data_IF_181358086805
#
_entry.id   IF_181358086805
#
_cell.length_a   1.000
_cell.length_b   1.000
_cell.length_c   1.000
_cell.angle_alpha   90.00
_cell.angle_beta   90.00
_cell.angle_gamma   90.00
#
_symmetry.space_group_name_H-M   'P 1'
#
loop_
_entity.id
_entity.type
_entity.pdbx_description
1 polymer ?
#
# COMPACT_ATOMS: atom_id res chain seq x y z
N UNK A 1 0.71 5.05 9.81
CA UNK A 1 -0.13 5.92 10.49
C UNK A 1 -1.74 5.13 11.04
N UNK A 2 -2.50 5.85 12.02
CA UNK A 2 -3.51 5.09 12.74
C UNK A 2 -4.49 4.94 11.84
N UNK A 3 -5.23 5.62 10.84
CA UNK A 3 -6.66 5.10 9.76
C UNK A 3 -6.61 5.09 8.95
N UNK A 4 -5.67 5.34 7.94
CA UNK A 4 -5.45 5.09 6.52
C UNK A 4 -5.84 3.48 6.12
N UNK A 5 -4.49 2.78 6.92
CA UNK A 5 -4.39 1.41 6.45
C UNK A 5 -5.71 0.42 6.50
N UNK A 6 -6.50 1.03 7.32
CA UNK A 6 -8.06 0.63 6.88
C UNK A 6 -8.90 1.00 6.30
N UNK A 7 -9.13 2.26 6.21
CA UNK A 7 -10.17 3.23 5.36
C UNK A 7 -9.52 3.01 3.76
N UNK A 8 -9.01 2.69 3.14
CA UNK A 8 -8.34 3.07 2.18
C UNK A 8 -8.89 1.53 1.55
N UNK A 9 -9.15 0.93 2.17
CA UNK A 9 -9.30 -0.94 1.74
C UNK A 9 -10.46 -0.86 0.48
N UNK A 10 -11.24 -0.31 0.93
CA UNK A 10 -12.76 -0.32 -0.14
C UNK A 10 -12.03 0.51 -1.25
N UNK A 11 -11.58 1.67 -1.80
CA UNK A 11 -10.95 1.87 -3.04
C UNK A 11 -10.35 1.03 -3.36
N UNK A 12 -9.43 0.16 -2.87
CA UNK A 12 -8.77 -0.67 -3.78
C UNK A 12 -9.73 -2.00 -4.26
N UNK A 13 -10.70 -2.44 -3.26
CA UNK A 13 -11.48 -3.33 -3.87
C UNK A 13 -12.14 -2.81 -5.25
N UNK A 14 -12.83 -1.73 -5.10
CA UNK A 14 -13.60 -0.29 -6.07
C UNK A 14 -12.42 -0.77 -7.68
N UNK A 15 -11.61 -1.00 -7.42
CA UNK A 15 -10.66 -1.14 -8.48
C UNK A 15 -10.13 -2.34 -8.79
N UNK A 16 -10.80 -3.53 -8.11
CA UNK A 16 -10.77 -4.66 -8.65
C UNK A 16 -9.14 -5.91 -7.40
N UNK A 17 -8.92 -4.27 -6.57
CA UNK A 17 -7.57 -5.08 -6.00
C UNK A 17 -7.91 -5.91 -4.63
N UNK A 18 -6.79 -6.96 -3.96
CA UNK A 18 -7.29 -7.21 -2.94
C UNK A 18 -5.93 -6.77 -1.76
N UNK A 19 -6.53 -6.27 -0.91
CA UNK A 19 -5.59 -6.16 0.27
C UNK A 19 -5.08 -6.96 0.76
N UNK A 20 -3.90 -7.73 0.51
CA UNK A 20 -2.93 -8.93 1.22
C UNK A 20 -2.29 -8.65 2.40
N UNK A 21 -2.38 -7.49 2.67
CA UNK A 21 -1.66 -6.94 4.49
C UNK A 21 -1.85 -5.42 4.55
N UNK A 22 -2.33 -5.10 5.99
CA UNK A 22 -1.95 -3.70 6.39
C UNK A 22 -1.42 -3.69 7.87
N UNK A 23 -1.47 -2.41 8.08
CA UNK A 23 -0.72 -2.24 9.44
C UNK A 23 -0.68 -0.79 9.54
N UNK A 24 -0.33 -0.19 11.25
CA UNK A 24 -0.40 1.07 11.68
C UNK A 24 0.80 1.01 12.24
N UNK A 25 1.34 2.58 12.55
CA UNK A 25 2.47 2.89 13.53
C UNK A 25 2.18 2.91 14.74
N UNK A 26 0.87 3.48 15.03
CA UNK A 26 0.57 4.05 16.11
C UNK A 26 -0.68 3.91 16.53
N UNK A 27 -1.48 3.17 15.79
CA UNK A 27 -3.16 2.77 16.41
C UNK A 27 -3.32 2.17 17.54
N UNK A 28 -4.75 2.19 18.03
CA UNK A 28 -5.02 1.56 19.48
C UNK A 28 -5.86 0.13 19.07
N UNK A 29 -6.07 -0.27 20.25
CA UNK A 29 -6.85 -1.42 20.19
C UNK A 29 -8.46 -1.51 19.50
N UNK A 30 -9.33 -0.49 19.52
CA UNK A 30 -10.48 -0.22 18.64
C UNK A 30 -10.51 0.39 17.42
N UNK A 31 -8.89 0.61 17.02
CA UNK A 31 -8.64 0.84 15.51
C UNK A 31 -8.40 -0.60 14.97
N UNK A 32 -7.96 -1.18 15.87
CA UNK A 32 -7.67 -2.89 15.23
C UNK A 32 -9.24 -3.82 15.26
N UNK A 33 -9.75 -3.40 16.03
CA UNK A 33 -11.40 -3.91 16.36
C UNK A 33 -12.46 -3.59 14.87
N UNK A 34 -11.70 -2.51 14.72
CA UNK A 34 -12.70 -2.31 13.43
C UNK A 34 -12.04 -2.24 12.02
N UNK A 35 -10.37 -2.97 12.41
CA UNK A 35 -10.04 -3.19 10.78
C UNK A 35 -10.26 -4.77 10.63
N UNK A 36 -10.34 -5.32 11.28
CA UNK A 36 -10.88 -6.81 11.29
C UNK A 36 -11.99 -7.28 10.75
N UNK A 37 -12.98 -6.36 10.70
CA UNK A 37 -13.96 -6.86 9.26
C UNK A 37 -14.02 -6.28 8.22
N UNK A 38 -13.02 -5.41 7.91
CA UNK A 38 -12.55 -4.37 6.56
C UNK A 38 -11.73 -5.39 5.96
N UNK A 39 -10.54 -6.32 6.72
CA UNK A 39 -10.07 -6.89 5.91
C UNK A 39 -10.32 -8.29 5.50
N UNK A 40 -9.87 -8.96 4.29
CA UNK A 40 -10.33 -10.13 3.97
C UNK A 40 -9.78 -11.48 4.58
N UNK A 41 -10.63 -12.37 4.45
CA UNK A 41 -9.86 -13.53 5.29
C UNK A 41 -8.55 -13.79 4.99
N UNK A 42 -7.49 -14.19 6.15
CA UNK A 42 -6.23 -15.00 6.02
C UNK A 42 -5.32 -13.58 5.72
N UNK A 43 -5.34 -12.02 5.74
CA UNK A 43 -5.03 -11.20 5.58
C UNK A 43 -3.93 -10.56 6.68
N UNK A 44 -2.49 -10.57 6.51
CA UNK A 44 -1.98 -10.30 7.81
C UNK A 44 -1.57 -8.80 8.38
N UNK A 45 -2.35 -8.37 9.46
CA UNK A 45 -2.30 -7.49 9.94
C UNK A 45 -1.05 -7.35 10.78
N UNK A 46 -0.38 -6.16 11.19
CA UNK A 46 0.81 -5.52 11.81
C UNK A 46 0.79 -4.30 12.73
N UNK A 47 1.45 -4.26 14.02
CA UNK A 47 1.58 -3.06 14.50
C UNK A 47 2.59 -2.81 14.80
N UNK A 48 3.44 -1.09 14.44
CA UNK A 48 4.44 -1.14 14.61
C UNK A 48 5.59 -1.69 13.91
N UNK A 49 5.41 -2.44 12.69
CA UNK A 49 6.63 -3.41 12.18
C UNK A 49 7.84 -2.31 11.72
N UNK A 50 9.11 -3.03 12.54
CA UNK A 50 10.06 -2.84 11.69
C UNK A 50 10.58 -2.70 10.06
N UNK A 51 11.55 -2.15 9.77
CA UNK A 51 11.99 -2.46 8.14
C UNK A 51 12.17 -3.52 7.55
N UNK A 52 13.21 -4.62 8.30
CA UNK A 52 13.37 -5.65 8.68
C UNK A 52 12.25 -6.62 8.36
N UNK A 53 10.76 -6.83 9.31
CA UNK A 53 9.52 -7.42 9.15
C UNK A 53 8.74 -7.20 7.86
N UNK A 54 8.96 -5.82 7.42
CA UNK A 54 8.00 -4.99 6.73
C UNK A 54 8.97 -5.55 4.94
N UNK A 55 10.12 -5.72 5.17
CA UNK A 55 10.82 -6.43 3.76
C UNK A 55 10.57 -7.94 3.82
N UNK A 56 10.71 -8.38 4.90
CA UNK A 56 10.54 -9.90 4.92
C UNK A 56 8.57 -10.35 4.22
N UNK A 57 7.84 -9.56 4.81
CA UNK A 57 6.27 -9.65 4.15
C UNK A 57 6.39 -9.59 3.49
N UNK A 58 7.01 -8.15 2.18
CA UNK A 58 7.08 -8.20 1.34
C UNK A 58 7.50 -8.71 0.45
N UNK A 59 8.50 -9.88 0.67
CA UNK A 59 9.06 -11.33 -0.11
C UNK A 59 8.42 -12.45 0.06
N UNK A 60 7.41 -12.39 1.65
CA UNK A 60 6.77 -13.62 1.61
C UNK A 60 5.35 -13.39 0.56
N UNK A 61 4.92 -12.50 0.84
CA UNK A 61 3.28 -11.80 0.47
C UNK A 61 3.67 -11.38 -1.58
N UNK A 62 4.95 -11.18 -1.67
CA UNK A 62 4.75 -10.85 -3.08
C UNK A 62 4.01 -9.79 -3.43
N UNK A 63 3.86 -8.98 -2.92
CA UNK A 63 2.37 -7.74 -3.28
C UNK A 63 3.03 -7.41 -5.09
N UNK A 64 1.74 -6.70 -5.73
CA UNK A 64 2.09 -5.81 -7.08
C UNK A 64 2.25 -4.61 -6.69
N UNK A 65 1.96 -4.13 -5.26
CA UNK A 65 1.88 -2.46 -5.03
C UNK A 65 1.97 -2.32 -3.71
N UNK A 66 2.60 -1.40 -3.28
CA UNK A 66 2.98 -1.16 -1.85
C UNK A 66 2.60 0.35 -1.41
N UNK A 67 1.59 0.49 -0.68
CA UNK A 67 1.46 1.97 0.17
C UNK A 67 1.37 1.89 1.47
N UNK A 68 2.55 2.79 1.78
CA UNK A 68 3.39 3.24 2.92
C UNK A 68 3.82 5.13 2.91
N UNK A 69 4.87 5.58 3.75
CA UNK A 69 5.31 6.47 4.02
C UNK A 69 6.76 6.53 3.12
N UNK A 70 6.97 7.78 2.94
CA UNK A 70 8.23 8.13 2.70
C UNK A 70 9.84 7.92 2.83
N UNK A 71 9.80 7.01 4.08
CA UNK A 71 10.78 6.31 4.79
C UNK A 71 11.29 4.79 3.60
N UNK A 72 9.86 4.30 3.79
CA UNK A 72 9.75 2.89 3.17
C UNK A 72 10.12 3.36 1.21
N UNK A 73 9.18 4.14 1.45
CA UNK A 73 9.59 4.35 -0.48
C UNK A 73 10.30 3.67 -1.11
N UNK A 74 11.70 4.32 -1.09
CA UNK A 74 12.93 3.85 -1.72
C UNK A 74 13.59 2.59 -1.32
N UNK A 75 13.11 1.69 -0.22
CA UNK A 75 13.71 0.24 -0.30
C UNK A 75 12.80 -0.53 -0.87
N UNK A 76 11.65 -0.45 -1.11
CA UNK A 76 10.66 -0.83 -1.71
C UNK A 76 10.75 -0.75 -3.78
N UNK A 77 10.93 0.16 -3.94
CA UNK A 77 11.44 0.49 -5.69
C UNK A 77 12.66 -0.05 -6.05
N UNK A 78 13.78 -0.33 -5.43
CA UNK A 78 14.83 -0.90 -5.35
C UNK A 78 14.41 -2.57 -5.27
N UNK A 79 13.99 -2.88 -4.79
CA UNK A 79 13.55 -4.42 -4.99
C UNK A 79 12.73 -4.39 -6.08
N UNK A 80 12.30 -3.47 -7.34
CA UNK A 80 11.62 -3.60 -8.31
C UNK A 80 9.95 -3.77 -7.90
N UNK A 81 9.64 -3.40 -6.88
CA UNK A 81 7.73 -3.60 -6.25
C UNK A 81 7.65 -1.92 -6.53
N UNK A 82 6.05 -1.67 -7.38
CA UNK A 82 5.67 -0.55 -7.27
C UNK A 82 5.45 -0.12 -5.96
N UNK A 83 5.54 1.56 -5.67
CA UNK A 83 4.91 2.01 -4.13
C UNK A 83 4.28 3.30 -4.41
N UNK A 84 3.31 3.61 -3.89
CA UNK A 84 2.89 5.09 -3.55
C UNK A 84 2.56 4.80 -2.32
N UNK A 85 3.09 6.63 -2.11
CA UNK A 85 2.94 7.36 -0.42
C UNK A 85 1.40 7.28 0.00
N UNK A 86 1.22 6.54 0.64
CA UNK A 86 -0.26 6.65 1.42
C UNK A 86 -0.43 8.18 1.88
N UNK A 87 0.49 8.75 2.76
CA UNK A 87 0.86 9.50 3.45
C UNK A 87 0.72 11.42 2.75
N UNK A 88 2.02 11.11 1.51
CA UNK A 88 1.84 12.65 0.91
C UNK A 88 0.99 12.43 0.04
N UNK A 89 0.37 11.63 -0.73
CA UNK A 89 0.04 10.95 -1.90
C UNK A 89 0.95 11.28 -2.97
N UNK A 90 2.10 11.06 -2.66
CA UNK A 90 3.11 11.30 -4.01
C UNK A 90 3.04 12.67 -4.54
N UNK A 91 3.13 13.90 -3.72
CA UNK A 91 2.20 15.00 -4.43
C UNK A 91 1.36 15.12 -5.19
N UNK A 92 0.22 14.14 -5.46
CA UNK A 92 -0.93 14.33 -6.29
C UNK A 92 -2.04 14.82 -5.07
N UNK A 93 -3.01 14.15 -5.34
CA UNK A 93 -4.45 14.16 -4.71
C UNK A 93 -5.16 15.56 -5.29
N UNK A 94 -6.51 15.61 -4.74
CA UNK A 94 -6.95 14.56 -3.36
C UNK A 94 -7.23 13.39 -3.87
N UNK A 95 -7.90 12.34 -2.65
CA UNK A 95 -7.79 11.28 -2.70
C UNK A 95 -9.46 10.87 -2.33
N UNK A 96 -9.60 11.77 -1.47
CA UNK A 96 -11.11 11.70 -0.82
C UNK A 96 -12.59 12.13 -1.58
N UNK A 97 -13.41 11.69 -2.02
CA UNK A 97 -14.70 11.79 -2.50
C UNK A 97 -14.85 11.12 -4.00
N UNK A 98 -15.56 11.20 -4.42
CA UNK A 98 -16.13 11.08 -6.29
C UNK A 98 -15.09 11.32 -6.96
N UNK A 99 -14.41 12.87 -7.21
CA UNK A 99 -13.40 13.37 -7.43
C UNK A 99 -11.91 13.16 -7.25
N UNK A 100 -11.91 12.83 -6.11
CA UNK A 100 -10.81 12.12 -5.54
C UNK A 100 -10.42 10.36 -6.18
N UNK A 101 -11.51 9.87 -5.99
CA UNK A 101 -11.58 8.70 -6.97
C UNK A 101 -10.93 8.32 -7.93
N UNK A 102 -11.25 8.96 -9.19
CA UNK A 102 -10.46 9.31 -10.11
C UNK A 102 -8.59 9.47 -10.37
N UNK A 103 -8.36 10.62 -9.72
CA UNK A 103 -7.11 10.67 -9.12
C UNK A 103 -6.37 9.70 -8.27
N UNK A 104 -6.79 8.84 -7.47
CA UNK A 104 -6.49 7.65 -6.98
C UNK A 104 -6.31 6.76 -7.87
N UNK A 105 -7.58 6.46 -8.71
CA UNK A 105 -7.16 5.30 -9.96
C UNK A 105 -6.30 5.42 -10.78
N UNK A 106 -6.24 6.72 -11.31
CA UNK A 106 -4.94 7.02 -12.26
C UNK A 106 -3.51 7.23 -11.43
N UNK A 107 -3.43 7.24 -10.13
CA UNK A 107 -2.11 7.22 -9.78
C UNK A 107 -1.86 5.78 -9.07
N UNK A 108 -2.61 4.71 -9.05
CA UNK A 108 -2.88 3.59 -8.66
C UNK A 108 -2.20 3.23 -10.30
N UNK A 109 -2.58 2.95 -11.22
CA UNK A 109 -2.68 2.57 -12.51
C UNK A 109 -1.35 3.01 -12.96
N UNK A 110 -0.72 4.16 -12.50
CA UNK A 110 0.30 4.80 -13.40
C UNK A 110 1.14 3.70 -12.43
N UNK A 111 1.80 3.96 -10.89
CA UNK A 111 2.44 3.31 -10.50
C UNK A 111 2.45 1.90 -10.92
N UNK A 112 1.52 0.74 -10.44
CA UNK A 112 1.25 -0.75 -11.06
C UNK A 112 1.80 -1.20 -12.61
N UNK A 113 1.48 -0.46 -13.60
CA UNK A 113 1.46 -0.85 -14.95
C UNK A 113 2.72 0.11 -15.10
N UNK A 114 3.45 1.12 -15.14
CA UNK A 114 4.81 1.50 -15.09
C UNK A 114 5.79 0.64 -16.15
N UNK A 115 6.09 1.39 -17.38
CA UNK A 115 7.38 0.29 -18.37
C UNK A 115 8.70 0.34 -17.19
N UNK A 116 9.00 0.98 -16.48
CA UNK A 116 9.94 1.19 -15.99
C UNK A 116 10.04 -0.06 -15.27
N UNK A 117 9.72 -0.99 -13.95
CA UNK A 117 9.62 -2.54 -13.64
C UNK A 117 10.46 -3.52 -14.69
N UNK A 118 9.71 -3.34 -15.80
CA UNK A 118 10.26 -4.41 -16.75
C UNK A 118 11.65 -3.98 -17.31
N UNK A 119 11.99 -3.18 -16.15
CA UNK A 119 13.87 -2.22 -16.80
C UNK A 119 14.47 -2.46 -15.77
N UNK A 120 14.02 -3.02 -14.82
CA UNK A 120 15.02 -3.05 -13.44
C UNK A 120 16.01 -4.15 -13.08
N UNK A 121 16.12 -5.67 -14.59
CA UNK A 121 16.55 -6.60 -14.58
C UNK A 121 17.73 -6.11 -16.01
N UNK A 122 19.02 -6.27 -15.77
CA UNK A 122 19.48 -5.94 -16.79
C UNK A 122 19.96 -7.24 -17.79
N UNK A 123 19.92 -6.74 -19.03
CA UNK A 123 19.55 -7.76 -20.33
C UNK A 123 20.96 -8.86 -20.19
N UNK A 124 22.12 -8.56 -19.43
CA UNK A 124 23.53 -9.33 -20.00
C UNK A 124 23.45 -10.07 -18.33
#
# INVERSE_FOLDING_TARGET
GGLRPRHTIGAYEDLGMDCVGSGYEFAHNDDYDRTAPEMPDATVVYDDPSEYEFEKFAHALKPDLIGSGIKEKYVFQKMGIPFRQMHSWDYSGPYHGYNGFEIFARDVDMAVNSPTWKLVKAPF
#
